data_IF_431961552633
#
_entry.id   IF_431961552633
#
_cell.length_a   1.000
_cell.length_b   1.000
_cell.length_c   1.000
_cell.angle_alpha   90.00
_cell.angle_beta   90.00
_cell.angle_gamma   90.00
#
_symmetry.space_group_name_H-M   'P 1'
#
loop_
_entity.id
_entity.type
_entity.pdbx_description
1 polymer ?
#
# COMPACT_ATOMS: atom_id res chain seq x y z
N UNK A 1 -48.49 -15.47 10.69
CA UNK A 1 -47.50 -16.22 11.18
C UNK A 1 -46.25 -16.63 10.33
N UNK A 2 -46.12 -17.87 9.42
CA UNK A 2 -44.99 -18.00 8.79
C UNK A 2 -44.63 -17.00 7.84
N UNK A 3 -45.28 -16.09 7.26
CA UNK A 3 -44.14 -15.01 6.57
C UNK A 3 -43.42 -14.08 7.82
N UNK A 4 -43.58 -13.66 8.85
CA UNK A 4 -43.16 -12.81 9.99
C UNK A 4 -41.66 -13.84 9.82
N UNK A 5 -41.61 -15.69 10.06
CA UNK A 5 -40.42 -15.83 10.51
C UNK A 5 -39.30 -15.88 9.23
N UNK A 6 -39.69 -16.18 7.58
CA UNK A 6 -39.21 -15.91 6.74
C UNK A 6 -38.73 -14.58 6.25
N UNK A 7 -39.09 -13.66 6.42
CA UNK A 7 -38.59 -12.11 6.93
C UNK A 7 -37.56 -11.70 7.97
N UNK A 8 -37.42 -12.25 9.35
CA UNK A 8 -36.55 -12.79 9.91
C UNK A 8 -35.48 -13.65 9.75
N UNK A 9 -35.60 -14.55 8.92
CA UNK A 9 -34.00 -15.52 8.39
C UNK A 9 -33.49 -14.73 7.34
N UNK A 10 -33.75 -14.19 6.27
CA UNK A 10 -33.67 -13.01 5.96
C UNK A 10 -32.52 -11.97 6.21
N UNK A 11 -33.24 -11.06 7.00
CA UNK A 11 -32.57 -10.47 8.09
C UNK A 11 -30.93 -10.78 8.41
N UNK A 12 -31.44 -11.90 9.37
CA UNK A 12 -30.07 -12.30 9.89
C UNK A 12 -28.85 -13.24 8.78
N UNK A 13 -29.14 -13.31 7.70
CA UNK A 13 -28.07 -13.87 6.26
C UNK A 13 -27.64 -12.63 6.37
N UNK A 14 -28.05 -11.12 6.62
CA UNK A 14 -27.58 -9.81 5.99
C UNK A 14 -26.11 -9.07 6.34
N UNK A 15 -26.58 -9.50 7.91
CA UNK A 15 -25.21 -9.53 8.97
C UNK A 15 -23.92 -9.93 8.91
N UNK A 16 -23.90 -11.37 8.39
CA UNK A 16 -22.70 -11.81 8.23
C UNK A 16 -21.79 -11.76 7.04
N UNK A 17 -22.06 -10.74 6.42
CA UNK A 17 -20.78 -10.48 5.25
C UNK A 17 -19.34 -9.51 5.57
N UNK A 18 -19.21 -9.25 6.33
CA UNK A 18 -18.37 -8.05 7.19
C UNK A 18 -16.46 -8.17 7.66
N UNK A 19 -16.14 -9.23 7.36
CA UNK A 19 -14.75 -9.30 7.41
C UNK A 19 -14.12 -8.60 6.45
N UNK A 20 -13.63 -7.24 6.64
CA UNK A 20 -13.10 -6.57 5.71
C UNK A 20 -11.54 -6.93 6.28
N UNK A 21 -10.94 -7.27 5.50
CA UNK A 21 -9.07 -7.28 6.03
C UNK A 21 -8.35 -5.79 5.98
N UNK A 22 -8.28 -5.08 6.92
CA UNK A 22 -7.64 -3.86 6.65
C UNK A 22 -6.64 -4.18 6.94
N UNK A 23 -5.26 -3.74 6.02
CA UNK A 23 -3.84 -4.19 6.04
C UNK A 23 -2.89 -2.66 6.48
N UNK A 24 -2.98 -2.30 7.07
CA UNK A 24 -2.34 -0.87 7.85
C UNK A 24 -1.22 -0.74 6.90
N UNK A 25 -0.64 0.61 6.45
CA UNK A 25 0.69 1.16 6.06
C UNK A 25 1.48 0.86 7.18
N UNK A 26 2.66 -0.41 6.80
CA UNK A 26 3.67 -0.95 8.02
C UNK A 26 3.07 -2.20 8.32
N UNK A 27 1.65 -2.82 8.18
CA UNK A 27 1.77 -4.05 8.32
C UNK A 27 2.39 -5.14 7.09
N UNK A 28 2.97 -6.48 8.13
CA UNK A 28 3.76 -7.32 6.77
C UNK A 28 2.78 -8.98 6.66
N UNK A 29 2.53 -9.11 5.59
CA UNK A 29 2.13 -10.49 5.49
C UNK A 29 3.07 -11.49 6.14
N UNK A 30 2.54 -12.22 7.17
CA UNK A 30 2.60 -12.95 7.85
C UNK A 30 3.53 -14.06 6.97
N UNK A 31 3.08 -14.16 5.87
CA UNK A 31 3.44 -15.32 4.90
C UNK A 31 5.10 -15.00 4.35
N UNK A 32 5.20 -13.62 4.46
CA UNK A 32 6.65 -13.20 3.47
C UNK A 32 7.96 -12.85 5.00
N UNK A 33 7.33 -13.04 5.97
CA UNK A 33 8.27 -13.26 7.20
C UNK A 33 9.16 -14.06 6.55
N UNK A 34 10.28 -13.88 7.16
CA UNK A 34 11.99 -15.03 6.86
C UNK A 34 12.27 -14.92 5.22
N UNK A 35 11.24 -14.70 4.34
CA UNK A 35 11.72 -14.66 2.91
C UNK A 35 12.86 -13.57 2.46
N UNK A 36 13.81 -14.03 1.65
CA UNK A 36 14.47 -13.44 1.27
C UNK A 36 13.87 -12.21 0.21
N UNK A 37 13.94 -11.02 0.43
CA UNK A 37 13.19 -9.95 -0.51
C UNK A 37 14.63 -9.23 -1.45
N UNK A 38 14.04 -9.50 -3.12
CA UNK A 38 15.11 -8.45 -3.92
C UNK A 38 15.29 -7.33 -2.88
N UNK A 39 16.21 -6.66 -3.10
CA UNK A 39 16.70 -5.23 -2.94
C UNK A 39 17.59 -4.25 -4.06
N UNK A 40 16.99 -3.13 -4.42
CA UNK A 40 17.89 -2.55 -5.18
C UNK A 40 18.54 -1.31 -4.88
N UNK A 41 19.54 -0.42 -4.37
CA UNK A 41 19.98 0.24 -4.61
C UNK A 41 19.98 1.52 -5.38
N UNK A 42 19.30 2.98 -5.15
CA UNK A 42 19.52 3.99 -6.13
C UNK A 42 19.08 5.62 -5.33
N UNK A 43 19.40 6.39 -6.25
CA UNK A 43 19.22 7.62 -6.10
C UNK A 43 18.08 8.35 -6.55
N UNK A 44 16.99 8.87 -5.56
CA UNK A 44 15.90 9.83 -5.92
C UNK A 44 16.43 11.07 -6.75
N UNK A 45 15.75 10.84 -8.34
CA UNK A 45 15.92 11.86 -9.38
C UNK A 45 14.80 12.60 -9.37
N UNK A 46 14.01 12.67 -9.01
CA UNK A 46 12.51 13.55 -8.97
C UNK A 46 11.59 12.89 -7.87
N UNK A 47 10.97 13.86 -7.47
CA UNK A 47 9.55 14.06 -6.61
C UNK A 47 8.68 14.72 -6.77
N UNK A 48 7.05 13.97 -6.91
CA UNK A 48 6.18 14.83 -7.07
C UNK A 48 4.58 14.44 -6.01
N UNK A 49 4.18 15.52 -5.66
CA UNK A 49 3.06 15.09 -5.02
C UNK A 49 2.11 15.05 -6.45
N UNK A 50 1.34 13.42 -5.12
CA UNK A 50 0.27 12.94 -5.78
C UNK A 50 -1.21 12.76 -4.44
N UNK A 51 -2.22 12.81 -5.37
CA UNK A 51 -3.51 12.46 -4.26
C UNK A 51 -4.17 11.30 -4.61
N UNK A 52 -4.44 10.05 -4.11
CA UNK A 52 -4.44 9.41 -4.71
C UNK A 52 -6.30 8.64 -4.31
N UNK A 53 -6.81 8.37 -5.10
CA UNK A 53 -8.03 8.25 -4.78
C UNK A 53 -8.50 6.37 -5.61
N UNK A 54 -9.20 5.99 -4.91
CA UNK A 54 -9.93 4.84 -5.11
C UNK A 54 -11.13 4.95 -5.87
N UNK A 55 -11.54 4.14 -6.86
CA UNK A 55 -12.53 4.28 -7.47
C UNK A 55 -13.10 2.71 -6.67
N UNK A 56 -14.49 3.49 -5.62
CA UNK A 56 -15.13 2.24 -4.97
C UNK A 56 -15.92 1.62 -5.89
N UNK A 57 -15.79 0.65 -6.09
CA UNK A 57 -16.58 -0.75 -6.91
C UNK A 57 -17.85 -0.70 -6.39
N UNK A 58 -18.52 0.07 -6.63
CA UNK A 58 -20.26 -0.16 -6.82
C UNK A 58 -20.50 -1.72 -6.34
N UNK A 59 -20.45 -2.39 -5.10
CA UNK A 59 -21.07 -3.52 -4.82
C UNK A 59 -20.03 -4.66 -3.94
N UNK A 60 -18.98 -4.60 -4.41
CA UNK A 60 -17.77 -5.28 -3.10
C UNK A 60 -16.66 -4.55 -2.70
N UNK A 61 -16.88 -3.98 -1.57
CA UNK A 61 -15.60 -3.20 -0.69
C UNK A 61 -14.69 -3.90 -0.34
N UNK A 62 -14.11 -4.76 -1.36
CA UNK A 62 -12.21 -5.07 -0.97
C UNK A 62 -11.52 -3.85 -1.00
N UNK A 63 -11.52 -3.70 0.00
CA UNK A 63 -10.45 -2.48 0.60
C UNK A 63 -8.95 -2.97 0.03
N UNK A 64 -8.44 -2.82 -1.04
CA UNK A 64 -6.71 -3.13 -1.53
C UNK A 64 -5.89 -2.78 -0.18
N UNK A 65 -5.14 -3.47 0.48
CA UNK A 65 -3.80 -3.09 1.17
C UNK A 65 -3.61 -1.76 0.45
N UNK A 66 -3.61 -0.49 2.04
CA UNK A 66 -3.25 0.69 2.10
C UNK A 66 -4.70 1.55 1.27
N UNK A 67 -5.35 1.05 1.18
CA UNK A 67 -6.55 1.60 1.13
C UNK A 67 -7.37 2.51 1.78
N UNK A 68 -7.26 2.18 3.34
CA UNK A 68 -7.32 2.83 4.55
C UNK A 68 -6.98 4.48 4.04
N UNK A 69 -5.80 4.31 3.78
CA UNK A 69 -5.89 6.29 2.98
C UNK A 69 -6.46 6.54 2.08
N UNK A 70 -7.09 6.14 0.94
CA UNK A 70 -7.86 7.02 -0.08
C UNK A 70 -9.19 7.34 -0.39
N UNK A 71 -9.30 7.82 0.78
CA UNK A 71 -10.58 9.09 1.01
C UNK A 71 -9.85 10.07 0.52
N UNK A 72 -9.01 10.28 -0.07
CA UNK A 72 -7.87 11.96 -0.07
C UNK A 72 -6.36 11.65 0.32
N UNK A 73 -5.72 10.56 0.48
CA UNK A 73 -4.81 10.49 0.92
C UNK A 73 -3.46 10.72 -0.07
N UNK A 74 -2.52 11.69 0.71
CA UNK A 74 -1.44 12.51 0.00
C UNK A 74 -0.40 11.60 0.37
N UNK A 75 0.56 11.41 -1.37
CA UNK A 75 1.68 10.79 -1.00
C UNK A 75 2.59 11.34 -1.92
N UNK A 76 3.66 10.64 -2.29
CA UNK A 76 4.47 11.11 -3.47
C UNK A 76 4.85 9.95 -4.21
N UNK A 77 5.14 10.02 -5.55
CA UNK A 77 5.46 9.67 -6.97
C UNK A 77 7.14 9.59 -6.99
N UNK A 78 8.12 8.46 -6.19
CA UNK A 78 9.46 9.08 -6.68
C UNK A 78 9.83 8.48 -7.77
N UNK A 79 10.81 8.99 -8.48
CA UNK A 79 12.06 8.03 -9.55
C UNK A 79 12.82 8.22 -8.96
N UNK A 80 13.46 6.96 -8.91
CA UNK A 80 14.99 6.55 -8.95
C UNK A 80 15.58 6.15 -9.77
N UNK A 81 16.67 6.71 -10.30
CA UNK A 81 17.92 5.82 -11.02
C UNK A 81 18.50 4.71 -10.07
N UNK A 82 18.40 3.58 -10.50
CA UNK A 82 19.03 2.74 -9.93
C UNK A 82 20.70 2.48 -10.17
N UNK A 83 21.15 2.20 -9.31
CA UNK A 83 22.83 2.05 -9.57
C UNK A 83 22.88 1.16 -10.71
N UNK A 84 21.98 0.19 -10.93
CA UNK A 84 22.31 -0.49 -12.10
C UNK A 84 22.24 0.48 -13.50
N UNK A 85 21.37 1.90 -13.92
CA UNK A 85 21.52 2.58 -14.86
C UNK A 85 19.91 2.46 -14.76
N UNK A 86 18.90 1.54 -14.53
CA UNK A 86 17.76 1.65 -14.91
C UNK A 86 16.63 2.50 -13.69
N UNK A 87 16.01 2.94 -14.32
CA UNK A 87 15.11 4.29 -13.80
C UNK A 87 13.56 3.12 -13.83
N UNK A 88 13.30 3.63 -12.26
CA UNK A 88 11.76 3.23 -11.59
C UNK A 88 11.54 4.30 -10.87
N UNK A 89 9.56 3.99 -11.43
CA UNK A 89 8.77 4.64 -10.44
C UNK A 89 8.07 3.87 -9.47
N UNK A 90 7.72 4.58 -7.79
CA UNK A 90 7.43 4.05 -6.55
C UNK A 90 6.36 5.54 -6.49
N UNK A 91 5.18 4.97 -6.25
CA UNK A 91 4.18 5.40 -5.40
C UNK A 91 4.01 5.41 -4.03
N UNK A 92 3.94 6.28 -2.71
CA UNK A 92 4.10 5.50 -1.44
C UNK A 92 3.42 6.88 -0.87
N UNK A 93 2.78 6.43 0.22
CA UNK A 93 1.59 7.13 1.39
C UNK A 93 2.81 8.42 1.99
N UNK A 94 2.61 9.56 2.29
CA UNK A 94 3.20 10.59 3.03
C UNK A 94 3.83 10.25 4.36
N UNK A 95 4.22 8.68 5.02
CA UNK A 95 4.67 8.83 6.05
C UNK A 95 6.18 9.13 6.20
N UNK A 96 6.71 8.90 4.69
CA UNK A 96 8.21 9.16 4.67
C UNK A 96 8.98 10.37 3.99
N UNK A 97 9.04 11.31 4.61
CA UNK A 97 9.35 12.51 3.40
C UNK A 97 10.83 12.00 2.61
N UNK A 98 10.67 11.79 1.95
CA UNK A 98 12.08 11.26 1.15
C UNK A 98 12.65 12.81 0.54
N UNK A 99 13.69 12.95 0.25
CA UNK A 99 14.24 13.78 -0.59
C UNK A 99 15.17 13.69 -1.82
N UNK A 100 15.07 14.45 -2.64
CA UNK A 100 15.55 14.55 -4.40
C UNK A 100 16.79 14.27 -3.94
N UNK A 101 17.70 13.34 -4.53
CA UNK A 101 19.17 13.15 -4.27
C UNK A 101 19.33 12.37 -3.22
N UNK A 102 18.66 12.03 -2.93
CA UNK A 102 18.58 11.04 -1.29
C UNK A 102 19.34 9.95 -1.51
N UNK A 103 20.07 9.17 -0.98
CA UNK A 103 20.15 7.66 -1.21
C UNK A 103 18.96 6.62 -0.57
N UNK A 104 18.38 5.73 -1.56
CA UNK A 104 17.19 4.97 -1.06
C UNK A 104 17.53 3.59 -1.78
N UNK A 105 16.77 2.92 -0.89
CA UNK A 105 17.04 1.20 -0.78
C UNK A 105 15.38 0.96 -1.52
N UNK A 106 15.06 0.31 -2.86
CA UNK A 106 13.77 -0.11 -3.47
C UNK A 106 13.70 -1.99 -3.23
N UNK A 107 12.44 -1.80 -2.29
CA UNK A 107 12.56 -3.35 -1.63
C UNK A 107 11.14 -3.73 -2.56
N UNK A 108 11.78 -4.83 -3.63
CA UNK A 108 10.69 -5.63 -4.28
C UNK A 108 9.96 -6.40 -3.27
N UNK A 109 8.56 -6.91 -4.15
CA UNK A 109 7.53 -7.49 -3.52
C UNK A 109 6.56 -7.45 -3.78
N UNK A 110 5.20 -7.88 -3.50
CA UNK A 110 4.15 -7.71 -3.16
C UNK A 110 3.56 -6.92 -3.17
N UNK A 111 3.87 -5.58 -2.31
CA UNK A 111 4.25 -3.83 -2.15
C UNK A 111 5.53 -4.09 -2.02
N UNK A 112 5.64 -2.76 -2.88
CA UNK A 112 6.70 -1.72 -3.23
C UNK A 112 7.38 -0.93 -2.31
N UNK A 113 8.19 -0.75 -1.77
CA UNK A 113 8.56 -0.03 -0.28
C UNK A 113 9.91 1.00 -0.57
N UNK A 114 9.62 1.95 -0.83
CA UNK A 114 10.92 2.71 -0.78
C UNK A 114 11.70 3.31 0.84
N UNK A 115 12.83 2.90 0.89
CA UNK A 115 13.69 3.06 2.51
C UNK A 115 14.59 4.26 2.28
N UNK A 116 15.28 4.68 3.15
CA UNK A 116 16.62 5.75 3.10
C UNK A 116 17.35 4.88 3.45
N UNK A 117 18.54 4.75 2.42
CA UNK A 117 19.59 4.08 2.68
C UNK A 117 20.56 4.80 3.44
N UNK A 118 21.17 4.03 4.59
CA UNK A 118 21.80 4.76 6.01
C UNK A 118 22.99 3.69 6.21
N UNK A 119 23.74 3.03 5.12
CA UNK A 119 24.75 2.68 5.01
C UNK A 119 26.09 3.85 4.97
N UNK A 120 26.18 4.93 4.31
CA UNK A 120 26.63 5.80 5.18
C UNK A 120 27.06 6.44 6.24
N UNK A 121 26.19 6.12 7.34
CA UNK A 121 26.02 6.47 8.65
C UNK A 121 26.80 5.80 9.90
N UNK A 122 27.50 4.82 9.12
CA UNK A 122 28.36 3.96 10.02
C UNK A 122 29.65 3.91 9.35
#
# INVERSE_FOLDING_TARGET
MAKLFYALGIAICLVLGGCSKNVPPGDYDVNEVGKLKKVASGVIISKRQVKFHSKAATGRSEKAPGSEYLDGGHGYVYVIKLNSGAIVSVAQAEDLNLKVRQKVLVVYGKTTRILPDSSTDI
#
